data_IF_645141546200
#
_entry.id   IF_645141546200
#
_cell.length_a   1.000
_cell.length_b   1.000
_cell.length_c   1.000
_cell.angle_alpha   90.00
_cell.angle_beta   90.00
_cell.angle_gamma   90.00
#
_symmetry.space_group_name_H-M   'P 1'
#
loop_
_entity.id
_entity.type
_entity.pdbx_description
1 polymer ?
#
# COMPACT_ATOMS: atom_id res chain seq x y z
N UNK A 1 26.80 0.72 -12.62
CA UNK A 1 26.06 1.70 -12.30
C UNK A 1 24.98 1.45 -11.26
N UNK A 2 24.62 1.93 -10.57
CA UNK A 2 23.34 1.77 -9.76
C UNK A 2 22.49 2.68 -10.34
N UNK A 3 21.53 1.71 -10.25
CA UNK A 3 19.98 2.06 -10.79
C UNK A 3 19.28 2.35 -9.49
N UNK A 4 19.14 3.97 -9.82
CA UNK A 4 18.57 4.47 -8.28
C UNK A 4 17.33 4.47 -8.24
N UNK A 5 16.44 3.57 -7.46
CA UNK A 5 14.46 3.27 -7.66
C UNK A 5 14.44 4.62 -7.04
N UNK A 6 14.02 5.28 -7.00
CA UNK A 6 13.35 6.44 -6.64
C UNK A 6 11.64 6.44 -5.81
N UNK A 7 11.37 6.77 -4.60
CA UNK A 7 10.77 6.58 -3.69
C UNK A 7 9.64 7.32 -4.45
N UNK A 8 8.32 6.75 -4.61
CA UNK A 8 6.72 7.11 -5.00
C UNK A 8 6.67 8.02 -4.42
N UNK A 9 6.64 8.58 -3.18
CA UNK A 9 6.68 9.96 -2.49
C UNK A 9 7.50 11.17 -2.67
N UNK A 10 8.22 11.19 -3.99
CA UNK A 10 8.92 11.90 -3.93
C UNK A 10 9.29 12.48 -5.60
N UNK A 11 7.92 11.44 -6.11
CA UNK A 11 7.49 11.65 -7.81
C UNK A 11 6.73 12.90 -7.83
N UNK A 12 6.86 13.71 -8.58
CA UNK A 12 5.83 14.40 -9.34
C UNK A 12 4.38 14.39 -9.83
N UNK A 13 4.16 12.94 -9.88
CA UNK A 13 2.65 12.23 -9.63
C UNK A 13 2.34 11.85 -8.25
N UNK A 14 2.73 11.72 -7.59
CA UNK A 14 2.51 11.31 -6.05
C UNK A 14 1.88 12.56 -5.57
N UNK A 15 2.84 13.91 -6.03
CA UNK A 15 2.40 15.27 -5.80
C UNK A 15 1.13 15.74 -5.80
N UNK A 16 0.84 15.40 -7.26
CA UNK A 16 -0.21 15.89 -8.53
C UNK A 16 -1.64 14.57 -7.54
N UNK A 17 -1.45 13.30 -7.21
CA UNK A 17 -2.11 12.50 -6.63
C UNK A 17 -2.86 13.14 -5.27
N UNK A 18 -2.15 13.53 -4.58
CA UNK A 18 -2.53 13.74 -2.88
C UNK A 18 -2.69 15.51 -3.01
N UNK A 19 -2.59 16.40 -4.00
CA UNK A 19 -2.69 18.04 -3.90
C UNK A 19 -4.09 18.03 -3.24
N UNK A 20 -4.87 17.22 -3.59
CA UNK A 20 -6.38 17.70 -3.76
C UNK A 20 -7.21 17.28 -2.03
N UNK A 21 -6.15 16.44 -1.47
CA UNK A 21 -6.79 16.05 0.21
C UNK A 21 -6.15 16.92 1.24
N UNK A 22 -6.77 16.51 2.35
CA UNK A 22 -6.27 17.12 3.94
C UNK A 22 -4.73 16.79 3.99
N UNK A 23 -4.36 17.53 4.69
CA UNK A 23 -3.07 17.41 5.38
C UNK A 23 -2.71 16.29 5.71
N UNK A 24 -4.12 15.80 6.77
CA UNK A 24 -3.48 14.40 7.56
C UNK A 24 -3.40 13.38 6.88
N UNK A 25 -4.25 13.24 5.60
CA UNK A 25 -4.44 12.27 4.83
C UNK A 25 -2.64 12.05 4.09
N UNK A 26 -2.62 13.61 3.40
CA UNK A 26 -1.16 13.49 2.88
C UNK A 26 0.04 12.94 3.53
N UNK A 27 -0.12 13.06 4.69
CA UNK A 27 0.62 12.55 5.75
C UNK A 27 0.96 11.01 5.70
N UNK A 28 -0.43 10.87 6.19
CA UNK A 28 -0.31 9.38 6.30
C UNK A 28 -0.30 8.52 5.17
N UNK A 29 -0.59 8.69 3.57
CA UNK A 29 -0.56 8.33 2.78
C UNK A 29 1.29 8.08 2.42
N UNK A 30 2.10 8.97 2.64
CA UNK A 30 3.25 9.12 2.49
C UNK A 30 4.11 8.77 3.24
N UNK A 31 3.53 8.40 4.55
CA UNK A 31 4.25 7.11 5.81
C UNK A 31 4.16 6.14 4.98
N UNK A 32 2.88 5.81 4.61
CA UNK A 32 2.41 4.04 4.58
C UNK A 32 3.23 3.71 3.28
N UNK A 33 3.19 4.93 2.15
CA UNK A 33 3.78 4.25 0.95
C UNK A 33 5.33 4.16 1.37
N UNK A 34 5.90 4.77 2.20
CA UNK A 34 7.50 4.85 2.81
C UNK A 34 7.95 3.24 3.43
N UNK A 35 6.68 3.34 4.20
CA UNK A 35 7.00 1.86 4.95
C UNK A 35 6.99 0.47 3.89
N UNK A 36 5.94 0.63 2.82
CA UNK A 36 5.84 -0.36 1.98
C UNK A 36 6.89 0.10 0.91
N UNK A 37 7.52 1.07 0.42
CA UNK A 37 8.76 0.90 -0.31
C UNK A 37 9.78 0.38 0.20
N UNK A 38 9.95 0.55 1.36
CA UNK A 38 10.94 0.18 2.24
C UNK A 38 11.60 -1.46 2.65
N UNK A 39 9.97 -2.33 2.03
CA UNK A 39 9.95 -3.97 2.07
C UNK A 39 10.87 -4.33 0.99
N UNK A 40 11.66 -5.17 1.20
CA UNK A 40 12.79 -5.87 0.19
C UNK A 40 11.78 -6.30 -0.65
N UNK A 41 12.17 -6.00 -2.17
CA UNK A 41 11.78 -7.15 -3.24
C UNK A 41 10.49 -6.09 -4.07
N UNK A 42 9.84 -5.09 -3.37
CA UNK A 42 8.65 -4.12 -3.79
C UNK A 42 9.56 -2.96 -4.46
N UNK A 43 8.34 -2.22 -5.74
CA UNK A 43 9.12 -1.18 -6.01
C UNK A 43 7.03 -0.62 -5.88
N UNK A 44 7.45 0.82 -6.17
CA UNK A 44 6.07 1.67 -6.21
C UNK A 44 6.02 2.23 -7.00
N UNK A 45 4.42 2.41 -7.77
CA UNK A 45 4.50 3.42 -8.90
C UNK A 45 2.87 4.10 -8.97
N UNK A 46 2.49 5.20 -8.98
CA UNK A 46 1.67 5.88 -8.75
C UNK A 46 0.82 5.65 -9.95
N UNK A 47 -0.75 5.47 -10.06
CA UNK A 47 -1.48 5.04 -11.06
C UNK A 47 -2.71 6.04 -10.80
N UNK A 48 -2.65 7.32 -11.71
CA UNK A 48 -3.14 8.52 -11.73
C UNK A 48 -4.37 8.05 -12.25
N UNK A 49 -5.13 6.73 -13.12
CA UNK A 49 -6.28 6.71 -13.63
C UNK A 49 -7.17 6.14 -12.58
N UNK A 50 -6.03 5.43 -11.23
CA UNK A 50 -6.43 4.37 -10.12
C UNK A 50 -6.75 5.41 -9.09
N UNK A 51 -6.02 6.65 -8.72
CA UNK A 51 -5.57 7.25 -7.76
C UNK A 51 -5.14 6.62 -6.90
N UNK A 52 -4.08 5.72 -6.81
CA UNK A 52 -3.53 4.75 -6.44
C UNK A 52 -1.83 4.74 -6.18
N UNK A 53 -1.27 4.57 -5.25
CA UNK A 53 0.25 4.06 -5.24
C UNK A 53 0.02 2.56 -5.14
N UNK A 54 0.57 1.47 -6.32
CA UNK A 54 0.33 -0.11 -6.76
C UNK A 54 1.79 0.07 -5.90
N UNK A 55 1.98 -1.35 -5.30
CA UNK A 55 3.50 -2.48 -5.39
C UNK A 55 3.36 -3.33 -5.95
N UNK A 56 4.50 -3.47 -6.49
CA UNK A 56 5.16 -4.59 -7.63
C UNK A 56 5.95 -5.10 -6.88
N UNK A 57 6.27 -6.71 -7.30
CA UNK A 57 7.44 -7.40 -7.02
C UNK A 57 7.81 -8.61 -8.38
N UNK A 58 9.12 -9.10 -8.44
CA UNK A 58 8.99 -8.99 -9.78
C UNK A 58 8.73 -10.23 -10.17
N UNK A 59 8.65 -11.81 -9.05
CA UNK A 59 8.06 -12.76 -9.60
C UNK A 59 7.11 -12.79 -8.90
N UNK A 60 6.13 -12.14 -8.23
CA UNK A 60 5.13 -12.16 -7.60
C UNK A 60 3.77 -11.49 -8.52
N UNK A 61 4.11 -10.27 -8.70
CA UNK A 61 3.62 -9.58 -9.62
C UNK A 61 3.19 -8.15 -8.76
N UNK A 62 1.97 -7.89 -9.07
CA UNK A 62 1.12 -7.01 -8.02
C UNK A 62 0.66 -7.58 -6.33
N UNK A 63 1.27 -6.73 -5.83
CA UNK A 63 0.94 -7.33 -4.24
C UNK A 63 -0.05 -6.11 -3.55
N UNK A 64 0.48 -4.80 -3.55
CA UNK A 64 -0.62 -4.15 -3.02
C UNK A 64 -1.04 -2.96 -3.99
N UNK A 65 -1.48 -2.30 -2.79
CA UNK A 65 -2.55 -0.57 -3.71
C UNK A 65 -2.51 0.27 -2.49
N UNK A 66 -2.28 1.79 -2.47
CA UNK A 66 -2.55 2.34 -1.78
C UNK A 66 -3.43 3.42 -1.64
N UNK A 67 -4.89 3.90 -1.39
CA UNK A 67 -5.78 4.14 -2.32
C UNK A 67 -6.16 5.24 -1.20
N UNK A 68 -5.63 6.56 -0.99
CA UNK A 68 -5.77 7.92 -0.77
C UNK A 68 -7.41 8.54 -0.79
N UNK A 69 -7.99 8.34 0.42
CA UNK A 69 -9.42 8.84 0.33
C UNK A 69 -8.99 10.82 1.17
N UNK A 70 -10.35 11.17 0.96
CA UNK A 70 -10.89 12.40 1.87
C UNK A 70 -10.63 12.61 3.34
N UNK A 71 -10.71 11.50 3.67
CA UNK A 71 -11.20 10.82 4.98
C UNK A 71 -10.10 9.27 6.14
N UNK A 72 -9.29 8.69 5.17
CA UNK A 72 -9.01 7.64 5.25
C UNK A 72 -7.55 7.26 4.17
N UNK A 73 -7.10 6.33 4.59
CA UNK A 73 -6.06 5.47 3.78
C UNK A 73 -6.62 4.53 3.55
N UNK A 74 -6.62 3.66 2.60
CA UNK A 74 -7.09 2.39 2.43
C UNK A 74 -5.33 1.25 2.18
N UNK A 75 -5.05 0.35 2.73
CA UNK A 75 -3.81 -0.90 1.90
C UNK A 75 -4.81 -1.87 1.06
N UNK A 76 -4.84 -1.90 0.36
CA UNK A 76 -5.60 -3.08 -0.40
C UNK A 76 -4.82 -3.96 -0.86
N UNK A 77 -4.81 -5.18 -0.75
CA UNK A 77 -4.15 -6.77 -1.20
C UNK A 77 -5.45 -7.21 -2.08
N UNK A 78 -4.88 -7.41 -3.50
CA UNK A 78 -5.02 -8.30 -4.51
C UNK A 78 -5.99 -9.40 -3.85
N UNK A 79 -4.93 -10.03 -3.37
CA UNK A 79 -5.37 -11.75 -2.91
C UNK A 79 -5.52 -11.81 -1.61
N UNK A 80 -5.99 -10.67 -0.69
CA UNK A 80 -6.08 -10.42 0.49
C UNK A 80 -6.58 -12.26 1.35
N UNK A 81 -7.88 -12.42 0.84
CA UNK A 81 -8.33 -13.50 1.15
C UNK A 81 -7.64 -14.61 1.31
N UNK A 82 -6.35 -15.16 0.73
CA UNK A 82 -5.32 -15.78 0.93
C UNK A 82 -4.46 -15.29 2.29
N UNK A 83 -4.58 -14.41 2.99
CA UNK A 83 -4.04 -13.86 4.42
C UNK A 83 -4.33 -14.07 4.83
N UNK A 84 -3.76 -14.91 6.31
CA UNK A 84 -3.60 -14.84 7.19
C UNK A 84 -2.96 -14.86 8.70
N UNK A 85 -2.07 -14.35 8.51
CA UNK A 85 -0.97 -14.38 9.51
C UNK A 85 -1.11 -12.97 10.51
N UNK A 86 -2.05 -12.26 9.65
CA UNK A 86 -2.38 -10.79 10.44
C UNK A 86 -4.23 -10.74 11.15
N UNK A 87 -4.49 -11.71 11.53
CA UNK A 87 -5.52 -12.16 11.20
C UNK A 87 -6.47 -11.44 12.78
N UNK A 88 -7.91 -10.71 11.44
CA UNK A 88 -8.89 -9.45 11.94
C UNK A 88 -8.66 -8.04 11.90
N UNK A 89 -7.06 -8.10 11.19
CA UNK A 89 -6.45 -7.27 10.81
C UNK A 89 -7.30 -6.63 9.32
N UNK A 90 -7.93 -7.14 8.52
CA UNK A 90 -7.76 -6.89 7.44
C UNK A 90 -9.74 -6.90 7.36
N UNK A 91 -10.00 -5.91 6.73
CA UNK A 91 -11.11 -6.38 6.04
C UNK A 91 -11.53 -6.34 5.21
N UNK A 92 -13.15 -6.58 4.25
CA UNK A 92 -13.56 -6.73 3.06
C UNK A 92 -14.14 -8.38 3.01
N UNK A 93 -15.15 -8.71 3.97
CA UNK A 93 -15.15 -10.34 4.08
C UNK A 93 -16.06 -10.44 2.65
N UNK A 94 -16.84 -9.85 2.84
CA UNK A 94 -18.15 -9.34 1.20
C UNK A 94 -17.33 -9.57 -0.30
N UNK A 95 -16.15 -9.24 -0.35
CA UNK A 95 -15.10 -9.50 -1.24
C UNK A 95 -14.76 -10.49 -2.02
N UNK A 96 -14.58 -10.96 -3.11
CA UNK A 96 -14.54 -12.36 -3.63
C UNK A 96 -12.92 -12.58 -3.37
N UNK A 97 -12.10 -11.63 -3.29
CA UNK A 97 -10.43 -12.14 -3.56
C UNK A 97 -10.47 -11.30 -2.58
N UNK A 98 -10.02 -9.60 -2.43
CA UNK A 98 -9.17 -8.40 -1.97
C UNK A 98 -9.76 -8.66 -0.44
N UNK A 99 -8.88 -8.08 -0.07
CA UNK A 99 -9.38 -6.81 1.49
C UNK A 99 -8.00 -6.33 1.84
N UNK A 100 -8.36 -5.55 2.74
CA UNK A 100 -7.57 -3.96 3.03
C UNK A 100 -8.00 -3.97 4.29
N UNK A 101 -7.07 -3.10 4.60
CA UNK A 101 -6.55 -2.47 5.74
C UNK A 101 -7.04 -1.03 5.95
N UNK A 102 -7.65 -0.39 6.62
CA UNK A 102 -8.11 1.15 6.74
C UNK A 102 -7.29 1.79 7.72
N UNK A 103 -6.62 2.85 7.62
CA UNK A 103 -6.17 3.78 8.44
C UNK A 103 -7.20 5.17 8.52
N UNK A 104 -7.65 5.21 9.44
CA UNK A 104 -7.99 6.70 9.70
C UNK A 104 -6.79 8.17 9.91
N UNK A 105 -7.08 9.30 9.29
CA UNK A 105 -6.13 10.38 9.94
C UNK A 105 -5.39 10.16 10.85
N UNK A 106 -5.98 9.98 12.62
CA UNK A 106 -5.37 9.84 14.09
C UNK A 106 -4.96 8.05 14.12
N UNK A 107 -5.28 7.37 13.08
CA UNK A 107 -4.80 6.21 13.22
C UNK A 107 -2.84 5.69 13.71
N UNK A 108 -2.34 4.89 14.37
CA UNK A 108 -1.13 4.35 14.17
C UNK A 108 -0.87 3.91 12.34
N UNK A 109 0.16 3.97 11.67
CA UNK A 109 0.68 2.57 11.14
C UNK A 109 1.21 1.54 11.86
N UNK A 110 0.30 0.17 11.23
CA UNK A 110 0.69 -1.30 12.23
C UNK A 110 1.90 -1.70 11.50
N UNK A 111 3.12 -0.81 11.32
CA UNK A 111 4.09 -0.99 10.63
C UNK A 111 4.56 -2.60 10.52
N UNK A 112 4.87 -3.59 11.72
CA UNK A 112 5.11 -4.87 11.65
C UNK A 112 3.85 -5.82 11.65
N UNK A 113 2.93 -5.68 11.42
CA UNK A 113 1.40 -6.24 10.91
C UNK A 113 1.86 -6.04 9.68
N UNK A 114 1.48 -4.79 8.76
CA UNK A 114 1.66 -4.69 7.54
C UNK A 114 3.01 -5.68 6.96
N UNK A 115 4.09 -5.40 7.31
CA UNK A 115 5.73 -6.34 7.40
C UNK A 115 5.19 -7.85 7.30
N UNK A 116 4.60 -8.51 8.01
CA UNK A 116 4.02 -9.56 7.81
C UNK A 116 3.15 -9.81 7.02
N UNK A 117 2.08 -8.81 6.37
CA UNK A 117 1.07 -9.14 5.32
C UNK A 117 2.20 -9.36 3.94
N UNK A 118 2.88 -8.19 3.89
CA UNK A 118 3.78 -8.14 2.82
C UNK A 118 4.41 -9.44 2.68
N UNK A 119 5.07 -9.49 3.53
CA UNK A 119 5.79 -10.95 2.82
C UNK A 119 5.16 -12.03 2.92
N UNK A 120 3.98 -12.11 3.48
CA UNK A 120 2.75 -13.25 3.19
C UNK A 120 2.08 -13.16 2.09
N UNK A 121 2.09 -12.20 1.12
CA UNK A 121 1.66 -11.27 0.11
C UNK A 121 2.21 -12.01 -0.78
N UNK A 122 3.63 -11.88 -0.80
CA UNK A 122 4.95 -12.17 -1.51
C UNK A 122 4.88 -13.89 -1.88
N UNK A 123 4.88 -14.57 -0.86
CA UNK A 123 5.29 -15.83 -0.75
C UNK A 123 4.25 -16.49 -1.51
N UNK A 124 2.77 -16.11 -1.17
CA UNK A 124 1.79 -16.64 -2.38
C UNK A 124 2.37 -16.93 -4.00
N UNK A 125 2.93 -15.86 -4.59
CA UNK A 125 3.37 -16.34 -5.59
C UNK A 125 4.77 -16.40 -6.37
N UNK A 126 5.70 -16.07 -5.48
CA UNK A 126 7.10 -16.18 -4.70
C UNK A 126 8.00 -18.07 -4.75
#
# INVERSE_FOLDING_TARGET
MLTTVVDPVYSDDFACLVAPLPPAIVERTARLVAVIAAHPGLSGKVMKGWKSVNFRHAIAGHVCSVFPHDDRVSLYFEHGRQLDRAEGLLEGDGLRKGRYLRLMPDDDIPVDAIGILLSEAIALFA
#
